data_IF_570012178176
#
_entry.id   IF_570012178176
#
_cell.length_a   1.000
_cell.length_b   1.000
_cell.length_c   1.000
_cell.angle_alpha   90.00
_cell.angle_beta   90.00
_cell.angle_gamma   90.00
#
_symmetry.space_group_name_H-M   'P 1'
#
loop_
_entity.id
_entity.type
_entity.pdbx_description
1 polymer ?
#
# COMPACT_ATOMS: atom_id res chain seq x y z
N UNK A 1 2.91 -9.34 -17.41
CA UNK A 1 3.37 -10.13 -16.86
C UNK A 1 4.03 -9.14 -15.60
N UNK A 2 3.29 -8.47 -14.78
CA UNK A 2 3.48 -7.62 -13.75
C UNK A 2 3.08 -8.13 -12.20
N UNK A 3 1.77 -8.69 -12.68
CA UNK A 3 0.92 -8.64 -10.86
C UNK A 3 1.14 -9.46 -9.85
N UNK A 4 1.70 -10.18 -10.71
CA UNK A 4 2.21 -11.66 -9.40
C UNK A 4 3.49 -11.52 -8.47
N UNK A 5 4.35 -10.27 -8.82
CA UNK A 5 4.95 -10.64 -8.19
C UNK A 5 5.45 -10.01 -6.74
N UNK A 6 4.85 -8.86 -6.25
CA UNK A 6 4.42 -8.17 -5.34
C UNK A 6 3.97 -8.95 -3.86
N UNK A 7 3.35 -9.96 -4.24
CA UNK A 7 2.79 -10.84 -2.41
C UNK A 7 2.13 -10.39 -1.58
N UNK A 8 1.16 -9.25 -2.49
CA UNK A 8 -0.13 -8.13 -0.95
C UNK A 8 -1.17 -8.49 -2.00
N UNK A 9 -2.12 -8.72 -0.96
CA UNK A 9 -3.79 -9.13 -1.24
C UNK A 9 -4.46 -8.24 0.05
N UNK A 10 -5.50 -8.13 -0.22
CA UNK A 10 -6.46 -7.56 0.25
C UNK A 10 -6.80 -7.89 1.73
N UNK A 11 -6.88 -7.21 3.08
CA UNK A 11 -6.70 -7.98 3.89
C UNK A 11 -5.38 -8.19 5.25
N UNK A 12 -4.53 -7.71 4.03
CA UNK A 12 -2.67 -7.53 4.19
C UNK A 12 -2.39 -6.60 5.52
N UNK A 13 -2.07 -6.82 6.44
CA UNK A 13 -1.73 -5.86 7.89
C UNK A 13 -0.22 -5.47 7.39
N UNK A 14 0.33 -4.76 7.36
CA UNK A 14 1.83 -3.67 7.34
C UNK A 14 1.33 -2.54 8.48
N UNK A 15 1.81 -3.32 9.89
CA UNK A 15 2.39 -2.23 11.05
C UNK A 15 0.87 -2.04 11.03
N UNK A 16 0.52 -0.56 11.27
CA UNK A 16 -0.84 -0.82 11.70
C UNK A 16 -2.12 -0.43 10.12
N UNK A 17 -1.28 -0.83 9.36
CA UNK A 17 -1.99 -0.27 8.08
C UNK A 17 -2.81 -1.45 7.54
N UNK A 18 -4.10 -1.38 7.07
CA UNK A 18 -4.64 -3.18 6.19
C UNK A 18 -4.94 -2.80 4.88
N UNK A 19 -4.63 -3.79 4.30
CA UNK A 19 -4.88 -3.37 2.50
C UNK A 19 -6.43 -3.31 2.44
N UNK A 20 -6.73 -2.64 1.70
CA UNK A 20 -8.43 -2.63 1.45
C UNK A 20 -8.47 -3.14 -0.16
N UNK A 21 -8.15 -2.31 -0.73
CA UNK A 21 -8.24 -2.28 -2.36
C UNK A 21 -6.79 -2.30 -2.92
N UNK A 22 -6.63 -2.60 -4.42
CA UNK A 22 -5.42 -2.86 -5.25
C UNK A 22 -6.02 -1.65 -6.56
N UNK A 23 -4.85 -0.56 -6.63
CA UNK A 23 -4.99 0.42 -7.57
C UNK A 23 -3.68 0.68 -8.64
N UNK A 24 -3.64 0.05 -9.43
CA UNK A 24 -3.07 0.16 -10.40
C UNK A 24 -2.31 1.34 -11.22
N UNK A 25 -2.07 2.44 -10.51
CA UNK A 25 -2.58 3.89 -10.78
C UNK A 25 -1.49 4.60 -11.78
N UNK A 26 -0.31 4.61 -11.82
CA UNK A 26 1.05 4.99 -12.29
C UNK A 26 1.83 4.17 -12.62
N UNK A 27 1.82 4.19 -13.83
CA UNK A 27 2.91 4.41 -14.94
C UNK A 27 3.79 5.33 -14.59
N UNK A 28 5.05 4.89 -14.71
CA UNK A 28 6.36 5.74 -14.28
C UNK A 28 6.52 6.11 -16.01
N UNK A 29 7.68 7.42 -16.03
CA UNK A 29 7.81 7.58 -17.69
C UNK A 29 8.55 6.20 -18.17
N UNK A 30 9.12 5.76 -17.20
CA UNK A 30 10.08 4.44 -18.10
C UNK A 30 9.02 3.27 -17.98
N UNK A 31 7.47 3.39 -18.07
CA UNK A 31 7.04 2.52 -17.94
C UNK A 31 6.69 1.03 -17.05
N UNK A 32 7.27 1.63 -16.14
CA UNK A 32 6.70 0.57 -14.78
C UNK A 32 6.01 0.78 -14.51
N UNK A 33 4.77 0.03 -14.22
CA UNK A 33 3.35 0.07 -13.13
C UNK A 33 3.93 0.15 -11.98
N UNK A 34 3.61 0.95 -10.95
CA UNK A 34 3.89 1.10 -9.86
C UNK A 34 2.26 0.80 -9.51
N UNK A 35 2.13 -0.93 -8.75
CA UNK A 35 1.46 -0.90 -7.78
C UNK A 35 0.90 0.11 -6.72
N UNK A 36 -0.25 1.09 -6.33
CA UNK A 36 -0.78 1.79 -5.53
C UNK A 36 -1.58 0.69 -4.57
N UNK A 37 -1.39 0.67 -3.37
CA UNK A 37 -2.59 0.05 -2.69
C UNK A 37 -3.23 1.15 -1.69
N UNK A 38 -4.50 1.27 -1.75
CA UNK A 38 -5.65 1.82 -0.61
C UNK A 38 -5.33 0.93 0.51
N UNK A 39 -4.52 1.52 1.35
CA UNK A 39 -4.93 0.86 3.02
C UNK A 39 -5.68 1.73 4.08
N UNK A 40 -6.46 1.36 4.90
CA UNK A 40 -7.13 1.71 6.25
C UNK A 40 -6.10 1.64 6.90
N UNK A 41 -5.40 2.34 8.10
CA UNK A 41 -5.54 2.18 9.83
C UNK A 41 -6.60 2.01 10.42
N UNK A 42 -6.28 1.31 11.44
CA UNK A 42 -7.18 1.01 12.60
C UNK A 42 -7.43 2.10 13.29
N UNK A 43 -6.83 3.13 13.25
CA UNK A 43 -7.25 4.74 13.55
C UNK A 43 -8.28 5.02 12.89
N UNK A 44 -9.10 4.63 11.78
CA UNK A 44 -10.06 4.97 10.76
C UNK A 44 -9.42 5.89 9.62
N UNK A 45 -8.42 5.79 9.28
CA UNK A 45 -7.54 6.94 8.33
C UNK A 45 -7.31 5.99 7.11
N UNK A 46 -7.47 6.32 5.79
CA UNK A 46 -7.34 5.62 4.94
C UNK A 46 -6.21 6.30 3.96
N UNK A 47 -5.35 5.49 3.50
CA UNK A 47 -4.47 6.50 2.45
C UNK A 47 -3.87 5.51 1.25
N UNK A 48 -3.62 6.20 0.55
CA UNK A 48 -3.51 5.11 -1.01
C UNK A 48 -1.92 5.07 -0.65
N UNK A 49 -1.31 4.06 -0.87
CA UNK A 49 0.18 3.88 -0.56
C UNK A 49 0.54 2.97 -1.90
N UNK A 50 1.92 3.12 -2.08
CA UNK A 50 3.04 2.23 -2.72
C UNK A 50 3.46 0.60 -2.14
N UNK A 51 3.56 0.17 -2.85
CA UNK A 51 3.80 -1.74 -2.16
C UNK A 51 5.53 -1.13 -1.75
N UNK A 52 5.64 -0.52 -2.36
CA UNK A 52 7.46 -0.58 -1.87
C UNK A 52 7.44 0.40 -0.82
N UNK A 53 6.70 1.21 -0.32
CA UNK A 53 7.01 2.48 1.05
C UNK A 53 6.14 1.44 2.13
N UNK A 54 4.86 0.68 1.63
CA UNK A 54 4.89 -0.15 2.81
C UNK A 54 5.36 -1.77 3.50
N UNK A 55 6.15 -2.36 2.04
CA UNK A 55 7.27 -3.24 2.32
C UNK A 55 8.68 -2.70 3.11
N UNK A 56 8.89 -1.47 3.10
CA UNK A 56 10.35 -0.47 3.59
C UNK A 56 9.77 -0.31 4.68
N UNK A 57 8.70 -0.63 5.31
CA UNK A 57 8.32 -0.12 6.51
C UNK A 57 8.14 1.53 6.88
N UNK A 58 8.46 2.41 5.85
CA UNK A 58 8.68 3.53 5.71
C UNK A 58 7.28 4.31 6.69
N UNK A 59 6.25 3.35 6.10
CA UNK A 59 4.95 4.37 6.66
C UNK A 59 3.97 3.21 6.77
N UNK A 60 4.73 3.13 8.60
CA UNK A 60 4.00 2.04 9.88
C UNK A 60 2.40 2.22 10.20
N UNK A 61 2.07 3.75 10.39
CA UNK A 61 1.10 3.84 11.10
C UNK A 61 0.90 5.39 10.45
N UNK A 62 -0.61 5.84 10.56
CA UNK A 62 -1.21 7.09 10.56
C UNK A 62 -0.37 8.23 11.17
N UNK A 63 0.36 8.06 11.81
CA UNK A 63 0.99 8.86 13.01
C UNK A 63 -0.35 9.23 14.23
N UNK A 64 -1.06 8.05 14.39
CA UNK A 64 -1.98 8.36 15.59
C UNK A 64 -1.28 7.78 16.69
N UNK A 65 -0.62 9.15 17.61
CA UNK A 65 -0.80 9.01 18.82
C UNK A 65 -1.99 8.27 19.69
N UNK A 66 -2.42 6.96 19.44
CA UNK A 66 -3.25 6.33 20.79
C UNK A 66 -2.39 6.04 21.61
#
# INVERSE_FOLDING_TARGET
MLAEKTGVFPGKKFGKWTVIEFSYSAATEEGEVLPHLRVACECGTSKILNVKVLRSGEMESCGCSV
#
